data_IF_181355542832
#
_entry.id   IF_181355542832
#
_cell.length_a   1.000
_cell.length_b   1.000
_cell.length_c   1.000
_cell.angle_alpha   90.00
_cell.angle_beta   90.00
_cell.angle_gamma   90.00
#
_symmetry.space_group_name_H-M   'P 1'
#
loop_
_entity.id
_entity.type
_entity.pdbx_description
1 polymer ?
#
# COMPACT_ATOMS: atom_id res chain seq x y z
N UNK A 1 -0.29 -21.83 -26.32
CA UNK A 1 0.17 -21.68 -25.52
C UNK A 1 1.28 -20.95 -26.46
N UNK A 2 2.10 -20.11 -26.60
CA UNK A 2 2.99 -19.26 -27.71
C UNK A 2 4.34 -18.74 -26.30
N UNK A 3 4.82 -19.94 -26.37
CA UNK A 3 6.14 -19.42 -25.21
C UNK A 3 7.28 -18.95 -25.82
N UNK A 4 6.79 -18.37 -26.71
CA UNK A 4 8.31 -17.77 -27.80
C UNK A 4 8.53 -16.53 -28.35
N UNK A 5 7.57 -15.79 -28.02
CA UNK A 5 7.38 -14.24 -28.38
C UNK A 5 8.09 -13.69 -27.33
N UNK A 6 9.11 -12.61 -27.82
CA UNK A 6 10.04 -11.94 -27.20
C UNK A 6 9.32 -11.11 -26.21
N UNK A 7 8.00 -10.30 -26.72
CA UNK A 7 6.98 -9.52 -25.76
C UNK A 7 6.33 -10.04 -24.61
N UNK A 8 5.60 -11.62 -24.79
CA UNK A 8 5.59 -12.20 -23.62
C UNK A 8 6.34 -12.41 -22.37
N UNK A 9 7.81 -12.68 -23.09
CA UNK A 9 8.72 -12.98 -21.60
C UNK A 9 8.93 -11.88 -21.15
N UNK A 10 9.01 -10.51 -22.00
CA UNK A 10 8.98 -9.22 -21.08
C UNK A 10 7.91 -8.70 -20.51
N UNK A 11 6.50 -9.34 -20.39
CA UNK A 11 5.51 -9.01 -20.20
C UNK A 11 5.40 -9.92 -18.12
N UNK A 12 5.76 -11.46 -19.02
CA UNK A 12 6.00 -11.91 -17.24
C UNK A 12 7.11 -11.18 -16.41
N UNK A 13 8.29 -11.03 -16.74
CA UNK A 13 9.32 -9.98 -16.20
C UNK A 13 8.97 -8.95 -15.36
N UNK A 14 8.30 -7.87 -15.98
CA UNK A 14 7.34 -6.82 -15.78
C UNK A 14 6.41 -7.08 -14.86
N UNK A 15 5.65 -7.90 -14.55
CA UNK A 15 4.96 -8.60 -13.62
C UNK A 15 5.52 -8.97 -12.40
N UNK A 16 6.34 -10.27 -12.29
CA UNK A 16 7.28 -10.41 -11.63
C UNK A 16 8.30 -9.51 -10.99
N UNK A 17 8.39 -8.38 -11.48
CA UNK A 17 9.57 -7.52 -10.57
C UNK A 17 8.60 -6.34 -10.40
N UNK A 18 7.03 -6.10 -10.67
CA UNK A 18 5.68 -5.84 -9.58
C UNK A 18 5.89 -6.02 -8.85
N UNK A 19 5.21 -7.55 -8.46
CA UNK A 19 5.32 -8.11 -7.92
C UNK A 19 5.85 -8.35 -6.24
N UNK A 20 7.23 -8.20 -6.76
CA UNK A 20 8.66 -8.40 -5.44
C UNK A 20 8.43 -6.74 -5.28
N UNK A 21 8.71 -6.24 -5.75
CA UNK A 21 8.55 -4.36 -5.46
C UNK A 21 7.27 -4.39 -4.03
N UNK A 22 5.89 -4.91 -4.22
CA UNK A 22 4.81 -4.57 -3.69
C UNK A 22 4.94 -5.33 -2.48
N UNK A 23 5.44 -7.15 -2.94
CA UNK A 23 5.87 -7.75 -1.38
C UNK A 23 7.02 -6.97 -0.72
N UNK A 24 8.12 -6.38 -0.95
CA UNK A 24 9.15 -5.68 -0.62
C UNK A 24 8.45 -4.37 0.39
N UNK A 25 7.95 -3.86 -0.59
CA UNK A 25 6.83 -2.65 0.27
C UNK A 25 6.42 -2.88 1.48
N UNK A 26 5.69 -3.63 1.08
CA UNK A 26 4.44 -4.78 2.21
C UNK A 26 5.39 -4.76 3.49
N UNK A 27 6.28 -6.19 3.23
CA UNK A 27 7.34 -6.32 4.06
C UNK A 27 8.07 -4.87 5.54
N UNK A 28 8.42 -4.58 4.29
CA UNK A 28 9.60 -3.51 4.80
C UNK A 28 8.21 -1.84 5.77
N UNK A 29 7.41 -2.32 5.93
CA UNK A 29 6.09 -1.21 5.99
C UNK A 29 5.49 -2.11 7.72
N UNK A 30 5.61 -3.41 7.24
CA UNK A 30 5.30 -4.43 8.94
C UNK A 30 6.73 -4.53 9.37
N UNK A 31 7.35 -4.47 9.70
CA UNK A 31 8.82 -4.47 9.54
C UNK A 31 9.06 -2.86 10.59
N UNK A 32 8.79 -2.01 9.95
CA UNK A 32 8.77 -0.82 10.68
C UNK A 32 7.72 -0.75 12.02
N UNK A 33 6.54 -1.66 12.03
CA UNK A 33 5.56 -1.69 12.71
C UNK A 33 6.01 -1.96 14.27
N UNK A 34 7.05 -2.74 14.96
CA UNK A 34 7.56 -3.00 15.74
C UNK A 34 8.30 -2.15 16.93
N UNK A 35 8.50 -0.51 16.63
CA UNK A 35 9.23 -0.11 17.04
C UNK A 35 8.24 1.15 17.69
N UNK A 36 7.44 1.39 18.34
CA UNK A 36 6.61 2.37 19.44
C UNK A 36 5.94 1.46 20.29
N UNK A 37 6.61 1.11 20.77
CA UNK A 37 5.89 1.29 22.97
C UNK A 37 6.85 2.44 23.24
N UNK A 38 5.69 3.40 23.49
CA UNK A 38 6.28 4.66 24.59
C UNK A 38 6.29 6.16 24.05
N UNK A 39 5.52 6.47 25.13
CA UNK A 39 5.48 8.40 25.35
C UNK A 39 4.60 9.20 24.46
N UNK A 40 3.61 9.66 25.27
CA UNK A 40 2.81 10.81 24.97
C UNK A 40 3.60 11.85 24.94
N UNK A 41 4.27 12.22 23.69
CA UNK A 41 4.85 13.69 23.06
C UNK A 41 3.83 14.15 22.34
N UNK A 42 3.94 15.16 21.82
CA UNK A 42 3.02 15.80 20.78
C UNK A 42 3.43 15.11 19.12
N UNK A 43 3.62 14.03 18.88
CA UNK A 43 3.60 14.13 17.15
C UNK A 43 2.87 14.29 16.34
N UNK A 44 3.45 15.38 15.51
CA UNK A 44 2.34 15.21 14.35
C UNK A 44 1.96 14.72 14.01
N UNK A 45 0.44 14.09 14.23
CA UNK A 45 -0.55 13.10 13.79
C UNK A 45 -0.76 13.57 12.26
N UNK A 46 -0.72 12.22 11.23
CA UNK A 46 -1.58 12.76 10.32
C UNK A 46 -1.73 11.45 9.09
N UNK A 47 -2.64 11.95 8.26
CA UNK A 47 -3.62 11.11 7.23
C UNK A 47 -3.37 11.66 5.89
N UNK A 48 -2.68 11.15 5.26
CA UNK A 48 -2.04 11.94 3.48
C UNK A 48 -2.61 10.63 3.27
N UNK A 49 -3.32 10.79 2.15
CA UNK A 49 -3.94 9.84 0.46
C UNK A 49 -3.27 10.19 -0.43
N UNK A 50 -2.71 9.12 -0.70
CA UNK A 50 -2.13 9.25 -2.69
C UNK A 50 -2.73 7.96 -2.94
N UNK A 51 -3.64 8.53 -3.63
CA UNK A 51 -4.56 7.70 -4.16
C UNK A 51 -5.25 7.01 -3.50
N UNK A 52 -5.46 5.53 -3.34
CA UNK A 52 -6.20 4.29 -2.84
C UNK A 52 -4.89 3.89 -1.42
N UNK A 53 -3.78 4.56 -1.65
CA UNK A 53 -2.34 4.11 -0.71
C UNK A 53 -2.48 5.11 0.38
N UNK A 54 -3.32 5.09 1.89
CA UNK A 54 -3.36 5.95 2.74
C UNK A 54 -1.80 5.46 3.61
N UNK A 55 -1.29 6.97 3.51
CA UNK A 55 0.45 7.09 4.51
C UNK A 55 -0.45 8.02 5.90
N UNK A 56 -0.27 6.99 7.15
CA UNK A 56 -0.54 7.24 8.36
C UNK A 56 0.80 7.42 9.29
N UNK A 57 0.71 8.32 10.08
CA UNK A 57 1.40 8.21 11.10
C UNK A 57 1.44 8.94 12.26
N UNK A 58 2.31 8.58 13.22
CA UNK A 58 1.84 9.37 14.81
C UNK A 58 1.11 8.86 14.85
N UNK A 59 0.34 7.09 14.92
CA UNK A 59 -1.06 6.97 14.77
C UNK A 59 -1.18 5.26 15.26
N UNK A 60 -1.62 4.52 16.03
CA UNK A 60 -1.42 3.07 15.99
C UNK A 60 -2.03 1.99 14.83
N UNK A 61 -1.57 1.23 15.02
CA UNK A 61 -2.36 0.18 14.11
C UNK A 61 -3.56 -0.21 14.12
N UNK A 62 -4.34 0.12 14.94
CA UNK A 62 -6.14 0.46 14.45
C UNK A 62 -6.31 1.29 13.69
N UNK A 63 -5.68 2.30 13.81
CA UNK A 63 -6.51 3.87 12.91
C UNK A 63 -5.24 3.30 11.47
N UNK A 64 -4.32 2.94 11.25
CA UNK A 64 -3.83 2.64 10.08
C UNK A 64 -4.90 1.73 9.16
N UNK A 65 -5.29 0.47 9.54
CA UNK A 65 -6.03 -0.26 9.19
C UNK A 65 -7.53 0.41 8.55
N UNK A 66 -7.67 1.16 9.49
CA UNK A 66 -9.15 2.31 9.71
C UNK A 66 -8.93 2.77 8.76
N UNK A 67 -7.75 4.06 8.22
CA UNK A 67 -7.77 4.68 6.99
C UNK A 67 -7.51 3.55 5.89
N UNK A 68 -7.06 2.71 5.79
CA UNK A 68 -7.05 1.81 4.51
C UNK A 68 -8.11 1.46 4.46
N UNK A 69 -8.92 0.78 5.11
CA UNK A 69 -10.58 0.30 4.80
C UNK A 69 -10.63 1.58 3.83
N UNK A 70 -10.75 2.75 4.57
CA UNK A 70 -11.77 3.74 4.00
C UNK A 70 -11.25 4.59 2.73
N UNK A 71 -10.04 4.36 2.76
CA UNK A 71 -9.06 4.69 1.64
C UNK A 71 -8.99 3.43 0.44
N UNK A 72 -9.53 2.42 0.64
CA UNK A 72 -10.14 1.48 -0.21
C UNK A 72 -11.89 1.71 -1.14
N UNK A 73 -12.28 1.70 0.50
CA UNK A 73 -13.73 1.95 -0.01
C UNK A 73 -13.89 3.64 -1.12
N UNK A 74 -13.36 4.14 -0.91
CA UNK A 74 -13.85 5.70 -1.77
C UNK A 74 -12.92 5.37 -3.05
N UNK A 75 -11.57 4.59 -3.18
CA UNK A 75 -11.20 4.34 -3.95
C UNK A 75 -12.48 3.19 -5.32
N UNK A 76 -12.70 2.40 -4.16
CA UNK A 76 -14.19 1.78 -5.03
C UNK A 76 -15.28 2.58 -5.20
N UNK A 77 -15.51 3.06 -4.50
CA UNK A 77 -16.72 4.08 -5.27
C UNK A 77 -16.40 5.28 -6.41
N UNK A 78 -15.35 5.34 -6.48
CA UNK A 78 -14.49 6.30 -7.12
C UNK A 78 -14.38 5.10 -8.82
N UNK A 79 -14.19 4.15 -8.77
CA UNK A 79 -13.77 3.32 -9.98
C UNK A 79 -15.36 3.04 -10.88
N UNK A 80 -16.46 2.91 -9.48
CA UNK A 80 -17.59 2.54 -10.26
C UNK A 80 -18.37 3.46 -10.49
N UNK A 81 -18.08 4.67 -9.92
CA UNK A 81 -18.95 5.66 -10.54
C UNK A 81 -18.20 6.60 -11.78
N UNK A 82 -17.25 6.58 -12.11
CA UNK A 82 -16.07 7.59 -13.03
C UNK A 82 -15.57 6.33 -13.90
N UNK A 83 -16.96 5.34 -14.85
CA UNK A 83 -15.80 4.56 -15.67
C UNK A 83 -14.85 5.23 -17.06
#
# INVERSE_FOLDING_TARGET
MQIGNPVNLLAWALIIIGALIIISGIASMLMRTDFEMGEQRRESKGIILIGPIPIVWGYGRRIWIIAAIIAITIFLLAFFWFP
#
